data_IF_382234654216
#
_entry.id   IF_382234654216
#
_cell.length_a   1.000
_cell.length_b   1.000
_cell.length_c   1.000
_cell.angle_alpha   90.00
_cell.angle_beta   90.00
_cell.angle_gamma   90.00
#
_symmetry.space_group_name_H-M   'P 1'
#
loop_
_entity.id
_entity.type
_entity.pdbx_description
1 polymer ?
#
# COMPACT_ATOMS: atom_id res chain seq x y z
N UNK A 1 6.98 7.80 18.72
CA UNK A 1 6.19 9.32 17.65
C UNK A 1 5.98 8.51 16.53
N UNK A 2 4.55 8.40 16.27
CA UNK A 2 4.31 7.98 15.25
C UNK A 2 2.46 8.26 14.66
N UNK A 3 3.01 9.40 14.78
CA UNK A 3 1.92 10.57 13.99
C UNK A 3 1.56 10.82 12.87
N UNK A 4 2.96 10.67 11.86
CA UNK A 4 3.15 10.94 10.52
C UNK A 4 2.54 10.34 9.45
N UNK A 5 2.28 9.13 10.06
CA UNK A 5 1.60 7.48 8.94
C UNK A 5 -0.13 7.71 8.92
N UNK A 6 -0.80 8.43 10.04
CA UNK A 6 -2.23 8.74 10.04
C UNK A 6 -2.35 9.69 8.86
N UNK A 7 -2.25 10.65 8.80
CA UNK A 7 -3.18 11.58 7.93
C UNK A 7 -2.10 11.62 6.84
N UNK A 8 -1.10 10.61 6.52
CA UNK A 8 -0.84 10.28 5.09
C UNK A 8 -1.48 9.29 4.75
N UNK A 9 -2.01 7.90 5.80
CA UNK A 9 -2.89 6.84 5.75
C UNK A 9 -3.94 7.62 5.18
N UNK A 10 -4.77 7.94 5.81
CA UNK A 10 -6.01 8.70 5.44
C UNK A 10 -5.89 9.36 4.09
N UNK A 11 -5.34 10.20 3.10
CA UNK A 11 -5.35 10.67 2.28
C UNK A 11 -5.16 9.56 1.41
N UNK A 12 -3.98 8.46 1.61
CA UNK A 12 -3.76 7.38 0.16
C UNK A 12 -5.30 6.33 0.14
N UNK A 13 -6.07 6.31 1.71
CA UNK A 13 -7.10 5.26 1.70
C UNK A 13 -8.41 5.71 1.29
N UNK A 14 -8.55 7.10 1.93
CA UNK A 14 -9.80 7.65 1.46
C UNK A 14 -9.70 9.17 0.90
N UNK A 15 -8.69 10.12 0.55
CA UNK A 15 -8.40 10.70 0.39
C UNK A 15 -8.26 10.85 -1.13
N UNK A 16 -7.85 12.17 -1.48
CA UNK A 16 -7.31 12.28 -3.51
C UNK A 16 -6.15 11.19 -3.61
N UNK A 17 -5.47 10.91 -2.99
CA UNK A 17 -4.36 9.61 -2.99
C UNK A 17 -4.88 8.12 -3.39
N UNK A 18 -6.05 8.20 -2.59
CA UNK A 18 -6.63 6.56 -3.08
C UNK A 18 -7.33 6.83 -4.53
N UNK A 19 -7.92 7.98 -4.82
CA UNK A 19 -8.37 8.11 -6.41
C UNK A 19 -7.21 8.24 -7.47
N UNK A 20 -5.88 8.68 -7.27
CA UNK A 20 -4.83 8.41 -7.60
C UNK A 20 -4.87 6.80 -7.97
N UNK A 21 -4.37 6.12 -6.67
CA UNK A 21 -4.24 4.77 -6.72
C UNK A 21 -5.38 4.16 -7.73
N UNK A 22 -6.60 4.21 -7.28
CA UNK A 22 -7.64 3.36 -7.91
C UNK A 22 -7.70 1.91 -7.24
N UNK A 23 -8.05 1.96 -5.78
CA UNK A 23 -7.74 0.81 -4.78
C UNK A 23 -8.95 -0.24 -5.12
N UNK A 24 -8.70 -1.70 -5.86
CA UNK A 24 -9.71 -2.32 -6.42
C UNK A 24 -9.22 -2.88 -7.70
N UNK A 25 -8.47 -1.87 -8.51
CA UNK A 25 -8.17 -2.00 -9.98
C UNK A 25 -6.80 -2.80 -10.11
N UNK A 26 -6.53 -3.13 -11.33
CA UNK A 26 -5.19 -4.19 -11.40
C UNK A 26 -4.18 -3.27 -11.25
N UNK A 27 -2.97 -3.73 -10.50
CA UNK A 27 -1.71 -2.92 -10.48
C UNK A 27 -1.68 -2.03 -9.64
N UNK A 28 -3.00 -1.79 -8.81
CA UNK A 28 -3.26 -0.59 -7.84
C UNK A 28 -2.24 -0.40 -6.48
N UNK A 29 -1.88 -1.43 -6.52
CA UNK A 29 -0.65 -1.90 -5.33
C UNK A 29 1.07 -0.93 -6.05
N UNK A 30 0.68 -1.32 -7.21
CA UNK A 30 2.25 -1.29 -8.01
C UNK A 30 2.25 0.54 -8.01
N UNK A 31 0.80 1.03 -8.30
CA UNK A 31 0.88 2.75 -8.17
C UNK A 31 1.00 3.11 -7.27
N UNK A 32 1.05 2.52 -5.87
CA UNK A 32 1.04 2.99 -4.66
C UNK A 32 2.31 3.04 -4.22
N UNK A 33 2.97 1.78 -4.19
CA UNK A 33 4.42 1.26 -4.63
C UNK A 33 5.06 2.79 -5.35
N UNK A 34 5.09 3.06 -6.09
CA UNK A 34 5.87 3.57 -7.12
C UNK A 34 5.61 5.44 -6.56
N UNK A 35 4.50 5.71 -6.19
CA UNK A 35 4.30 7.05 -5.94
C UNK A 35 4.84 6.99 -4.02
N UNK A 36 4.86 6.06 -2.97
CA UNK A 36 5.18 6.31 -1.87
C UNK A 36 6.83 6.16 -2.00
N UNK A 37 7.65 5.18 -2.90
CA UNK A 37 8.83 4.90 -3.28
C UNK A 37 9.60 6.52 -2.78
N UNK A 38 9.24 7.85 -3.90
CA UNK A 38 9.92 8.86 -4.19
C UNK A 38 9.78 9.52 -2.12
N UNK A 39 9.28 8.99 -1.42
CA UNK A 39 9.02 9.45 -0.02
C UNK A 39 9.45 8.54 0.73
N UNK A 40 9.46 7.47 1.22
CA UNK A 40 9.66 6.54 2.49
C UNK A 40 10.58 5.29 2.06
N UNK A 41 11.12 5.39 0.78
CA UNK A 41 11.72 4.32 0.00
C UNK A 41 11.04 2.95 -0.59
N UNK A 42 11.57 2.09 -1.41
CA UNK A 42 11.25 1.04 -1.95
C UNK A 42 10.25 0.43 -0.92
N UNK A 43 11.43 -0.21 0.02
CA UNK A 43 11.07 -1.05 1.09
C UNK A 43 9.40 -0.55 1.99
N UNK A 44 10.17 0.34 2.35
CA UNK A 44 9.04 0.75 3.38
C UNK A 44 7.30 0.73 2.84
N UNK A 45 7.65 1.62 1.03
CA UNK A 45 6.91 1.54 0.30
C UNK A 45 5.89 0.38 0.01
N UNK A 46 6.39 -0.96 0.12
CA UNK A 46 5.71 -1.73 -0.29
C UNK A 46 5.45 -2.68 1.03
N UNK A 47 5.86 -2.31 2.01
CA UNK A 47 4.61 -2.68 3.31
C UNK A 47 4.07 -1.60 3.19
N UNK A 48 3.57 -1.01 3.37
CA UNK A 48 2.67 0.29 3.68
C UNK A 48 1.72 0.05 2.88
N UNK A 49 1.96 -0.09 1.59
CA UNK A 49 1.17 -0.26 0.93
C UNK A 49 0.70 -1.46 0.84
N UNK A 50 0.80 -2.62 1.22
CA UNK A 50 0.33 -3.68 1.44
C UNK A 50 -0.56 -4.05 2.30
N UNK A 51 -0.29 -2.88 3.59
CA UNK A 51 -1.03 -2.90 4.73
C UNK A 51 -2.52 -2.04 4.17
N UNK A 52 -2.50 -0.92 3.25
CA UNK A 52 -3.62 0.40 2.46
C UNK A 52 -4.20 -0.89 2.12
N UNK A 53 -3.80 -2.05 1.10
CA UNK A 53 -4.46 -2.47 -0.10
C UNK A 53 -5.42 -3.61 0.39
N UNK A 54 -5.18 -4.29 1.99
CA UNK A 54 -6.17 -4.89 2.25
C UNK A 54 -6.99 -4.20 3.21
N UNK A 55 -6.86 -2.62 3.98
CA UNK A 55 -7.63 -1.73 4.50
C UNK A 55 -8.31 -1.61 3.58
N UNK A 56 -8.07 -1.43 1.93
CA UNK A 56 -9.18 -0.30 1.15
C UNK A 56 -9.82 -1.83 0.52
N UNK A 57 -9.27 -2.72 0.35
CA UNK A 57 -9.92 -3.94 -0.84
C UNK A 57 -10.36 -5.09 0.49
N UNK A 58 -9.72 -5.22 1.29
CA UNK A 58 -9.84 -5.87 2.19
C UNK A 58 -8.97 -7.99 1.65
N UNK A 59 -8.55 -7.10 0.91
CA UNK A 59 -7.46 -8.64 0.44
C UNK A 59 -6.05 -8.00 0.09
N UNK A 60 -4.89 -8.64 0.16
CA UNK A 60 -3.52 -8.63 0.33
C UNK A 60 -3.12 -8.99 -1.12
N UNK A 61 -2.41 -7.38 -1.49
CA UNK A 61 -1.76 -7.74 -3.48
C UNK A 61 -0.52 -8.78 -2.98
N UNK A 62 -1.07 -9.41 -4.20
CA UNK A 62 -0.34 -10.74 -5.06
C UNK A 62 -0.91 -12.25 -4.05
N UNK A 63 -2.20 -12.30 -3.70
CA UNK A 63 -3.04 -13.62 -3.39
C UNK A 63 -3.14 -14.64 -4.49
N UNK A 64 -2.36 -14.15 -5.72
CA UNK A 64 -1.85 -15.17 -6.59
C UNK A 64 -0.81 -16.06 -6.36
N UNK A 65 -1.64 -17.39 -5.55
CA UNK A 65 -0.79 -18.87 -5.28
C UNK A 65 0.54 -19.26 -5.82
N UNK A 66 1.67 -18.23 -4.97
CA UNK A 66 3.20 -18.38 -5.30
C UNK A 66 3.85 -17.99 -4.18
N UNK A 67 4.17 -19.33 -3.08
CA UNK A 67 5.47 -19.16 -2.08
C UNK A 67 6.20 -17.60 -2.40
N UNK A 68 5.43 -16.94 -1.28
CA UNK A 68 6.91 -15.91 -0.71
C UNK A 68 6.90 -15.54 0.46
N UNK A 69 8.11 -16.04 0.65
CA UNK A 69 8.59 -15.94 2.19
C UNK A 69 9.04 -14.51 2.95
N UNK A 70 8.09 -13.29 3.03
CA UNK A 70 8.31 -12.88 3.62
C UNK A 70 7.36 -12.06 4.55
N UNK A 71 7.16 -12.74 5.90
CA UNK A 71 6.64 -12.48 7.27
C UNK A 71 7.76 -12.26 8.24
N UNK A 72 8.09 -11.20 8.55
CA UNK A 72 9.14 -11.26 9.55
C UNK A 72 8.41 -11.72 10.99
N UNK A 73 8.62 -12.93 11.24
CA UNK A 73 8.29 -13.75 12.75
C UNK A 73 9.56 -14.86 12.65
#
# INVERSE_FOLDING_TARGET
MADGINQLKAYWLRGEGAAKIRWGTDGDYTRCVRQLDKHVGESRARRICAQWHMDANGIWPGHHGGENKQGPG
#
